data_IF_258237343019
#
_entry.id   IF_258237343019
#
_cell.length_a   1.000
_cell.length_b   1.000
_cell.length_c   1.000
_cell.angle_alpha   90.00
_cell.angle_beta   90.00
_cell.angle_gamma   90.00
#
_symmetry.space_group_name_H-M   'P 1'
#
loop_
_entity.id
_entity.type
_entity.pdbx_description
1 polymer ?
#
# COMPACT_ATOMS: atom_id res chain seq x y z
N UNK A 1 2.53 -4.93 9.97
CA UNK A 1 2.86 -5.99 9.95
C UNK A 1 3.94 -5.99 10.20
N UNK A 2 4.58 -7.34 10.30
CA UNK A 2 6.22 -7.48 10.80
C UNK A 2 6.32 -7.51 12.64
N UNK A 3 7.38 -7.58 12.81
CA UNK A 3 7.77 -8.14 14.45
C UNK A 3 7.99 -6.74 15.02
N UNK A 4 7.23 -6.22 15.88
CA UNK A 4 7.09 -5.30 16.70
C UNK A 4 8.49 -4.68 17.20
N UNK A 5 9.02 -3.63 16.94
CA UNK A 5 10.18 -2.79 17.47
C UNK A 5 11.90 -3.42 16.91
N UNK A 6 11.58 -4.63 16.05
CA UNK A 6 12.45 -5.38 15.26
C UNK A 6 13.55 -3.92 14.84
N UNK A 7 13.09 -3.28 14.15
CA UNK A 7 13.95 -2.14 13.79
C UNK A 7 14.86 -1.33 14.44
N UNK A 8 13.85 -0.89 15.44
CA UNK A 8 14.54 -0.25 16.73
C UNK A 8 15.62 -0.67 17.18
N UNK A 9 15.46 -2.01 17.60
CA UNK A 9 16.10 -3.31 18.19
C UNK A 9 17.96 -3.45 17.04
N UNK A 10 17.33 -3.17 15.94
CA UNK A 10 18.80 -3.35 14.90
C UNK A 10 19.10 -2.31 14.41
N UNK A 11 19.05 -1.18 14.87
CA UNK A 11 19.43 0.23 14.37
C UNK A 11 21.00 0.30 14.64
N UNK A 12 21.37 -0.58 15.14
CA UNK A 12 23.13 -0.47 14.93
C UNK A 12 23.65 -1.03 13.69
N UNK A 13 22.86 -2.10 13.31
CA UNK A 13 22.79 -2.60 11.78
C UNK A 13 22.57 -2.25 10.81
N UNK A 14 21.89 -0.97 10.77
CA UNK A 14 21.42 -0.35 10.16
C UNK A 14 21.88 1.13 9.39
N UNK A 15 21.85 0.97 8.18
CA UNK A 15 22.95 2.43 7.44
C UNK A 15 22.09 3.24 6.54
N UNK A 16 22.13 4.92 6.47
CA UNK A 16 21.48 5.23 5.58
C UNK A 16 22.10 4.97 4.20
N UNK A 17 21.33 4.67 3.04
CA UNK A 17 21.81 4.88 1.37
C UNK A 17 20.65 5.39 0.89
N UNK A 18 21.38 5.15 -0.62
CA UNK A 18 20.52 6.37 -1.74
C UNK A 18 20.40 4.78 -2.75
N UNK A 19 19.12 4.52 -3.10
CA UNK A 19 19.03 3.57 -4.01
C UNK A 19 19.98 3.64 -5.48
N UNK A 20 20.37 4.50 -6.32
CA UNK A 20 21.63 4.63 -6.90
C UNK A 20 22.44 3.57 -6.69
N UNK A 21 22.78 3.15 -4.99
CA UNK A 21 23.96 2.41 -5.44
C UNK A 21 23.22 1.35 -5.88
N UNK A 22 22.44 0.47 -5.95
CA UNK A 22 21.67 -0.81 -6.65
C UNK A 22 21.73 -0.45 -8.41
N UNK A 23 22.34 0.36 -8.92
CA UNK A 23 22.43 1.08 -10.64
C UNK A 23 22.73 -0.15 -11.35
N UNK A 24 22.26 -0.89 -12.40
CA UNK A 24 22.02 -1.89 -13.09
C UNK A 24 21.90 -3.47 -12.29
N UNK A 25 21.35 -2.92 -10.89
CA UNK A 25 21.42 -4.31 -10.25
C UNK A 25 19.15 -4.58 -10.40
N UNK A 26 19.00 -5.84 -10.06
CA UNK A 26 17.67 -5.66 -9.77
C UNK A 26 17.18 -6.09 -8.57
N UNK A 27 15.88 -5.43 -7.98
CA UNK A 27 15.78 -5.33 -6.86
C UNK A 27 14.10 -5.84 -6.73
N UNK A 28 13.76 -6.64 -5.67
CA UNK A 28 12.73 -6.96 -5.33
C UNK A 28 11.54 -6.20 -4.71
N UNK A 29 10.44 -5.69 -5.25
CA UNK A 29 9.61 -4.71 -4.20
C UNK A 29 8.77 -5.43 -3.50
N UNK A 30 8.05 -5.27 -2.30
CA UNK A 30 7.27 -5.77 -1.73
C UNK A 30 6.42 -4.22 -2.22
N UNK A 31 5.18 -4.76 -3.49
CA UNK A 31 4.14 -3.79 -3.83
C UNK A 31 3.01 -3.47 -2.55
N UNK A 32 2.57 -4.09 -1.75
CA UNK A 32 1.62 -4.09 -0.93
C UNK A 32 2.21 -2.90 0.11
N UNK A 33 3.20 -2.71 0.71
CA UNK A 33 3.36 -1.62 1.28
C UNK A 33 3.10 -0.20 0.22
N UNK A 34 3.94 -0.14 -0.87
CA UNK A 34 3.14 1.30 -1.47
C UNK A 34 1.71 1.30 -1.74
N UNK A 35 1.13 -0.01 -2.13
CA UNK A 35 -1.03 -0.19 -2.22
C UNK A 35 -0.98 0.33 -1.40
N UNK A 36 -0.48 0.26 -0.10
CA UNK A 36 -1.85 0.49 1.21
C UNK A 36 -1.12 2.32 1.67
N UNK A 37 0.34 3.05 1.40
CA UNK A 37 0.47 4.39 1.34
C UNK A 37 -0.55 4.89 0.52
N UNK A 38 -0.26 4.48 -0.67
CA UNK A 38 -1.09 4.87 -2.17
C UNK A 38 -2.76 5.31 -1.99
N UNK A 39 -3.03 4.06 -1.57
CA UNK A 39 -4.56 4.01 -0.98
C UNK A 39 -4.99 5.09 -0.16
N UNK A 40 -4.39 5.23 1.40
CA UNK A 40 -4.17 6.82 1.68
C UNK A 40 -4.71 7.99 1.18
N UNK A 41 -4.11 8.09 0.17
CA UNK A 41 -4.07 9.50 -0.29
C UNK A 41 -5.82 9.37 -1.06
N UNK A 42 -6.12 8.66 -0.85
CA UNK A 42 -7.95 8.08 -1.58
C UNK A 42 -8.87 7.62 -0.67
N UNK A 43 -8.55 7.54 0.52
CA UNK A 43 -9.42 6.78 1.32
C UNK A 43 -10.97 6.83 1.53
N UNK A 44 -10.85 7.68 1.77
CA UNK A 44 -12.66 8.49 1.17
C UNK A 44 -12.91 8.27 -0.12
N UNK A 45 -12.42 8.49 -1.15
CA UNK A 45 -13.26 7.67 -2.54
C UNK A 45 -13.10 6.41 -2.50
N UNK A 46 -12.44 5.48 -1.90
CA UNK A 46 -12.26 3.96 -1.90
C UNK A 46 -13.39 3.71 -0.56
N UNK A 47 -13.48 4.18 0.48
CA UNK A 47 -14.68 4.46 1.69
C UNK A 47 -16.37 4.21 0.89
N UNK A 48 -16.27 5.24 -0.16
CA UNK A 48 -17.39 5.65 -0.76
C UNK A 48 -17.98 4.48 -2.36
N UNK A 49 -16.94 3.89 -2.45
CA UNK A 49 -17.12 2.97 -3.42
C UNK A 49 -16.71 3.91 -5.36
N UNK A 50 -16.02 5.11 -5.19
CA UNK A 50 -15.74 5.88 -6.20
C UNK A 50 -14.93 5.56 -6.77
N UNK A 51 -14.56 5.52 -7.98
CA UNK A 51 -13.23 4.85 -8.76
C UNK A 51 -12.34 6.11 -8.78
N UNK A 52 -11.03 5.21 -8.50
CA UNK A 52 -9.89 6.07 -8.54
C UNK A 52 -8.33 5.18 -8.64
N UNK A 53 -7.87 5.50 -9.41
CA UNK A 53 -6.26 5.78 -9.92
C UNK A 53 -5.43 6.13 -8.75
N UNK A 54 -5.68 6.72 -8.00
CA UNK A 54 -4.62 7.64 -7.27
C UNK A 54 -3.75 6.49 -6.74
N UNK A 55 -4.04 5.08 -6.13
CA UNK A 55 -3.08 4.28 -5.45
C UNK A 55 -2.32 3.67 -7.21
N UNK A 56 -2.73 3.49 -8.03
CA UNK A 56 -1.91 3.30 -9.20
C UNK A 56 -0.74 4.14 -9.74
N UNK A 57 -1.03 6.10 -9.34
CA UNK A 57 -0.15 7.07 -9.80
C UNK A 57 0.71 7.08 -8.79
N UNK A 58 0.35 6.54 -7.54
CA UNK A 58 1.19 6.38 -6.14
C UNK A 58 2.50 5.24 -6.54
N UNK A 59 2.18 4.55 -6.77
CA UNK A 59 3.08 2.81 -6.85
C UNK A 59 3.96 3.45 -8.37
N UNK A 60 3.71 4.15 -9.21
CA UNK A 60 4.51 4.43 -10.69
C UNK A 60 5.22 5.20 -10.41
N UNK A 61 4.89 6.44 -9.25
CA UNK A 61 5.99 7.21 -9.10
C UNK A 61 7.51 6.71 -8.15
N UNK A 62 7.17 5.44 -7.74
CA UNK A 62 8.62 4.86 -7.17
C UNK A 62 8.80 4.06 -8.50
N UNK A 63 8.30 3.11 -9.02
CA UNK A 63 8.52 2.63 -10.46
C UNK A 63 9.60 3.51 -10.88
N UNK A 64 8.87 4.80 -11.59
CA UNK A 64 9.76 5.57 -12.09
C UNK A 64 11.69 5.90 -11.62
N UNK A 65 10.97 6.45 -10.24
CA UNK A 65 12.21 6.87 -9.51
C UNK A 65 13.12 5.48 -9.81
N UNK A 66 12.67 4.59 -9.15
CA UNK A 66 13.85 3.11 -9.58
C UNK A 66 14.64 3.04 -11.31
N UNK A 67 13.71 3.28 -12.04
CA UNK A 67 14.32 3.53 -13.38
C UNK A 67 15.22 4.33 -13.92
N UNK A 68 14.48 5.89 -13.06
CA UNK A 68 15.50 7.04 -13.58
C UNK A 68 17.26 6.55 -12.65
N UNK A 69 17.12 5.94 -11.86
CA UNK A 69 18.43 5.58 -11.27
C UNK A 69 18.83 4.45 -11.45
N UNK A 70 18.46 3.80 -12.88
CA UNK A 70 18.90 2.56 -13.38
C UNK A 70 18.55 1.44 -12.74
N UNK A 71 17.70 1.08 -11.67
CA UNK A 71 17.27 -0.18 -10.73
C UNK A 71 16.59 -0.86 -11.54
N UNK A 72 16.26 -2.08 -11.58
CA UNK A 72 15.31 -2.75 -12.88
C UNK A 72 14.54 -3.93 -11.36
N UNK A 73 13.23 -2.70 -11.27
CA UNK A 73 12.51 -3.18 -9.99
C UNK A 73 11.65 -4.50 -10.61
N UNK A 74 11.69 -5.72 -9.55
CA UNK A 74 10.56 -7.04 -9.78
C UNK A 74 9.42 -6.65 -8.56
N UNK A 75 8.01 -6.10 -9.44
CA UNK A 75 7.21 -5.59 -8.30
C UNK A 75 6.35 -7.35 -7.73
N UNK A 76 6.71 -7.80 -6.24
CA UNK A 76 6.02 -8.64 -5.54
C UNK A 76 4.49 -7.97 -5.19
N UNK A 77 3.70 -8.99 -5.67
CA UNK A 77 2.37 -9.26 -5.15
C UNK A 77 1.83 -10.46 -4.37
N UNK A 78 1.63 -9.80 -3.23
CA UNK A 78 0.50 -10.98 -2.63
C UNK A 78 -0.45 -12.15 -2.75
N UNK A 79 -0.65 -13.44 -2.73
CA UNK A 79 -1.44 -14.46 -3.67
C UNK A 79 -2.26 -14.51 -2.24
N UNK A 80 -2.46 -16.11 -2.20
CA UNK A 80 -3.43 -16.84 -1.16
C UNK A 80 -3.27 -16.04 -0.03
N UNK A 81 -4.16 -15.81 1.14
CA UNK A 81 -3.99 -16.21 2.22
C UNK A 81 -3.77 -17.46 3.05
N UNK A 82 -2.61 -17.24 3.75
CA UNK A 82 -1.98 -18.76 4.73
C UNK A 82 -3.10 -19.03 5.63
N UNK A 83 -3.24 -20.21 5.61
CA UNK A 83 -4.17 -20.95 7.50
C UNK A 83 -3.48 -20.12 8.42
N UNK A 84 -2.22 -20.09 8.67
CA UNK A 84 -1.67 -19.87 9.78
C UNK A 84 -1.51 -18.03 10.12
N UNK A 85 -1.98 -17.55 9.24
CA UNK A 85 -2.42 -15.88 9.71
C UNK A 85 -4.13 -15.62 9.20
N UNK A 86 -4.97 -16.94 9.52
CA UNK A 86 -6.52 -16.82 9.73
C UNK A 86 -6.84 -15.69 10.18
N UNK A 87 -6.74 -16.03 11.46
CA UNK A 87 -7.01 -15.13 12.85
C UNK A 87 -6.56 -13.40 12.56
N UNK A 88 -5.32 -13.61 12.76
CA UNK A 88 -4.61 -11.74 12.33
C UNK A 88 -5.65 -10.94 10.91
N UNK A 89 -5.77 -12.08 9.66
CA UNK A 89 -6.84 -11.47 8.87
C UNK A 89 -8.10 -10.97 9.33
N UNK A 90 -8.62 -11.97 9.94
CA UNK A 90 -9.93 -11.95 10.40
C UNK A 90 -10.03 -10.76 11.92
N UNK A 91 -9.05 -10.67 12.31
CA UNK A 91 -9.19 -9.50 13.18
C UNK A 91 -9.07 -8.32 12.41
N UNK A 92 -8.33 -7.85 11.22
CA UNK A 92 -7.59 -7.05 10.41
C UNK A 92 -9.20 -6.52 9.41
N UNK A 93 -9.66 -7.52 9.40
CA UNK A 93 -10.86 -7.63 8.23
C UNK A 93 -12.23 -6.71 9.31
N UNK A 94 -12.32 -7.27 10.50
CA UNK A 94 -13.46 -6.58 11.45
C UNK A 94 -12.85 -5.59 11.99
N UNK A 95 -11.68 -4.90 12.43
CA UNK A 95 -11.05 -3.58 12.91
C UNK A 95 -11.30 -2.37 11.10
N UNK A 96 -11.38 -3.08 10.08
CA UNK A 96 -11.42 -2.86 8.50
C UNK A 96 -13.26 -1.52 9.20
N UNK A 97 -13.81 -3.06 9.21
CA UNK A 97 -15.37 -2.71 9.11
C UNK A 97 -15.76 -1.70 10.05
N UNK A 98 -15.22 -1.90 11.40
CA UNK A 98 -15.69 -0.93 12.15
C UNK A 98 -15.38 0.43 12.20
N UNK A 99 -14.32 0.53 11.77
CA UNK A 99 -13.60 1.72 11.13
C UNK A 99 -14.29 2.34 10.01
N UNK A 100 -14.53 1.52 9.10
CA UNK A 100 -16.12 2.26 7.91
C UNK A 100 -16.60 2.90 8.33
N UNK A 101 -17.71 1.50 9.45
CA UNK A 101 -18.76 2.34 9.83
C UNK A 101 -18.68 3.63 10.83
N UNK A 102 -17.47 3.41 11.40
CA UNK A 102 -17.65 4.96 12.42
C UNK A 102 -17.29 6.28 11.46
N UNK A 103 -16.53 5.93 10.25
CA UNK A 103 -15.86 6.88 9.28
C UNK A 103 -17.41 7.60 8.72
N UNK A 104 -18.00 6.68 7.93
CA UNK A 104 -19.71 6.93 7.86
C UNK A 104 -20.38 8.15 8.50
N UNK A 105 -20.82 7.59 9.63
CA UNK A 105 -20.74 8.14 11.13
C UNK A 105 -20.48 9.42 11.21
N UNK A 106 -19.25 9.50 11.50
CA UNK A 106 -18.19 10.85 11.36
C UNK A 106 -18.65 11.80 10.26
N UNK A 107 -18.92 11.23 9.15
CA UNK A 107 -19.29 11.95 7.72
C UNK A 107 -20.75 12.54 7.72
N UNK A 108 -21.64 11.91 8.28
CA UNK A 108 -23.07 12.10 8.66
C UNK A 108 -23.71 13.31 9.82
N UNK A 109 -21.95 13.68 10.62
CA UNK A 109 -22.31 14.21 11.57
C UNK A 109 -21.26 15.88 11.10
N UNK A 110 -20.79 15.53 10.16
CA UNK A 110 -20.33 16.82 9.38
C UNK A 110 -18.60 17.42 10.15
N UNK A 111 -18.08 15.82 10.60
CA UNK A 111 -16.61 15.47 11.23
C UNK A 111 -15.88 14.94 9.87
N UNK A 112 -15.51 15.84 9.51
CA UNK A 112 -14.98 15.61 7.67
C UNK A 112 -13.25 15.14 8.42
N UNK A 113 -12.50 15.65 8.92
CA UNK A 113 -11.27 15.28 9.77
C UNK A 113 -11.12 13.63 10.20
N UNK A 114 -12.06 13.29 11.38
CA UNK A 114 -12.02 12.14 12.32
C UNK A 114 -12.82 11.25 11.16
N UNK A 115 -13.23 11.64 10.20
CA UNK A 115 -14.57 10.33 8.93
C UNK A 115 -13.02 10.07 8.58
N UNK A 116 -12.16 11.00 7.99
CA UNK A 116 -11.10 11.11 6.74
C UNK A 116 -9.63 9.68 7.65
N UNK A 117 -9.16 9.97 8.54
CA UNK A 117 -9.07 9.39 9.75
C UNK A 117 -9.27 7.87 9.88
N UNK A 118 -10.36 7.79 10.26
CA UNK A 118 -11.16 6.47 10.31
C UNK A 118 -11.39 5.91 8.62
N UNK A 119 -11.60 6.31 7.77
CA UNK A 119 -11.31 5.53 6.07
C UNK A 119 -10.27 5.30 5.93
N UNK A 120 -9.40 5.99 6.37
CA UNK A 120 -7.91 5.89 6.39
C UNK A 120 -7.94 4.52 6.97
N UNK A 121 -7.80 4.32 8.15
CA UNK A 121 -7.64 2.94 8.75
C UNK A 121 -8.78 2.00 8.30
N UNK A 122 -9.74 2.27 7.21
CA UNK A 122 -10.79 0.97 7.24
C UNK A 122 -10.22 0.35 5.46
N UNK A 123 -9.13 0.94 5.24
CA UNK A 123 -8.58 0.85 3.47
C UNK A 123 -8.32 -0.75 3.14
N UNK A 124 -8.63 -1.62 2.79
CA UNK A 124 -8.75 -2.57 1.76
C UNK A 124 -8.16 -3.23 0.64
N UNK A 125 -7.02 -3.41 0.73
CA UNK A 125 -6.15 -3.34 -0.26
C UNK A 125 -6.51 -5.18 -1.15
N UNK A 126 -7.62 -4.49 -2.48
CA UNK A 126 -8.29 -5.76 -3.33
C UNK A 126 -7.06 -6.14 -4.39
N UNK A 127 -7.22 -7.39 -4.68
CA UNK A 127 -6.69 -8.10 -5.70
C UNK A 127 -6.75 -7.24 -7.32
N UNK A 128 -8.10 -6.85 -7.05
CA UNK A 128 -8.30 -5.75 -8.32
C UNK A 128 -7.51 -4.71 -8.33
N UNK A 129 -7.33 -3.85 -7.46
CA UNK A 129 -6.45 -2.41 -6.81
C UNK A 129 -4.95 -3.34 -7.21
N UNK A 130 -4.16 -4.54 -6.80
CA UNK A 130 -3.22 -4.65 -7.36
C UNK A 130 -3.05 -5.00 -9.01
N UNK A 131 -3.89 -5.70 -9.43
CA UNK A 131 -3.90 -6.10 -11.07
C UNK A 131 -3.79 -4.89 -11.57
N UNK A 132 -4.73 -3.46 -10.88
CA UNK A 132 -4.44 -2.58 -12.33
C UNK A 132 -2.83 -1.86 -12.10
N UNK A 133 -2.62 -1.87 -10.75
CA UNK A 133 -0.90 -1.67 -10.56
C UNK A 133 0.14 -2.17 -11.59
N UNK A 134 -0.45 -3.95 -11.59
CA UNK A 134 0.12 -4.70 -12.68
C UNK A 134 0.13 -4.25 -14.21
N UNK A 135 -1.06 -4.41 -14.91
CA UNK A 135 -1.70 -3.74 -16.22
C UNK A 135 -0.96 -2.15 -16.67
N UNK A 136 -0.52 -1.21 -15.78
CA UNK A 136 0.33 -0.13 -15.94
C UNK A 136 1.65 -0.25 -16.05
N UNK A 137 2.08 -1.24 -14.75
CA UNK A 137 3.55 -1.85 -15.13
C UNK A 137 3.78 -2.74 -15.98
N UNK A 138 3.22 -2.98 -16.56
CA UNK A 138 3.52 -4.01 -17.68
C UNK A 138 3.45 -3.19 -18.93
N UNK A 139 2.23 -2.03 -19.10
CA UNK A 139 2.33 -1.18 -20.13
C UNK A 139 3.90 0.21 -20.42
N UNK A 140 4.24 0.35 -19.18
CA UNK A 140 5.51 1.14 -19.30
C UNK A 140 6.85 0.15 -19.40
N UNK A 141 6.72 -0.88 -19.63
CA UNK A 141 7.57 -1.44 -19.99
C UNK A 141 8.43 -2.11 -21.48
N UNK A 142 6.92 -1.28 -22.32
CA UNK A 142 6.87 -1.87 -23.65
C UNK A 142 7.50 -0.40 -24.27
N UNK A 143 7.78 0.47 -23.91
CA UNK A 143 8.37 2.17 -23.85
C UNK A 143 9.79 2.57 -23.55
#
# INVERSE_FOLDING_TARGET
>A
MGIQGLLQFLKEASEPIHVKQYKGQTVAVDTYCWLHKGAFACADKLAKGEPTDQYVTYCMKFVHMLLSHGVKPILVFDGCTLPSKKDVEKARREKRQTNLQKGKQLLREGKLSEARDCFTRSVNITSEMAHQVIKVSLMSSQL
#
